data_IF_971947811913
#
_entry.id   IF_971947811913
#
_cell.length_a   1.000
_cell.length_b   1.000
_cell.length_c   1.000
_cell.angle_alpha   90.00
_cell.angle_beta   90.00
_cell.angle_gamma   90.00
#
_symmetry.space_group_name_H-M   'P 1'
#
loop_
_entity.id
_entity.type
_entity.pdbx_description
1 polymer ?
#
# COMPACT_ATOMS: atom_id res chain seq x y z
N UNK A 1 9.22 -6.14 28.79
CA UNK A 1 8.58 -7.27 27.85
C UNK A 1 7.21 -7.03 27.23
N UNK A 2 5.63 -7.37 28.25
CA UNK A 2 5.05 -7.22 27.19
C UNK A 2 4.23 -5.94 26.87
N UNK A 3 4.71 -4.92 27.40
CA UNK A 3 4.87 -3.56 26.71
C UNK A 3 5.72 -2.88 25.98
N UNK A 4 7.06 -3.51 25.71
CA UNK A 4 7.85 -3.35 24.49
C UNK A 4 7.19 -4.18 23.36
N UNK A 5 6.66 -4.92 23.46
CA UNK A 5 6.32 -6.20 21.91
C UNK A 5 5.00 -5.10 21.89
N UNK A 6 4.21 -4.38 22.89
CA UNK A 6 2.79 -3.86 21.82
C UNK A 6 3.22 -2.98 21.26
N UNK A 7 4.32 -1.40 22.15
CA UNK A 7 4.92 -0.57 21.50
C UNK A 7 5.35 -0.84 20.26
N UNK A 8 6.11 -2.03 19.93
CA UNK A 8 6.78 -2.16 18.75
C UNK A 8 5.12 -2.61 17.43
N UNK A 9 4.15 -3.41 18.22
CA UNK A 9 3.20 -3.70 17.17
C UNK A 9 2.32 -2.07 17.02
N UNK A 10 2.07 -1.34 17.58
CA UNK A 10 1.60 -0.50 17.41
C UNK A 10 2.23 0.16 16.16
N UNK A 11 3.43 0.58 16.48
CA UNK A 11 5.02 1.21 15.39
C UNK A 11 4.88 0.49 14.46
N UNK A 12 4.30 -0.84 14.02
CA UNK A 12 4.59 -1.07 12.77
C UNK A 12 3.53 -1.31 11.88
N UNK A 13 2.14 -0.84 12.79
CA UNK A 13 0.65 -0.86 12.05
C UNK A 13 0.27 0.50 11.89
N UNK A 14 1.31 1.55 12.47
CA UNK A 14 1.37 3.36 12.16
C UNK A 14 1.65 2.98 10.77
N UNK A 15 3.14 2.34 10.58
CA UNK A 15 3.84 2.55 9.64
C UNK A 15 3.38 1.73 8.42
N UNK A 16 2.57 0.99 8.60
CA UNK A 16 2.00 -0.53 7.52
C UNK A 16 0.96 0.93 6.65
N UNK A 17 0.16 1.36 8.11
CA UNK A 17 -1.13 2.26 7.58
C UNK A 17 -0.55 3.44 7.07
N UNK A 18 0.42 4.22 6.98
CA UNK A 18 0.79 5.42 6.33
C UNK A 18 1.53 4.88 4.93
N UNK A 19 2.37 3.85 4.83
CA UNK A 19 2.88 3.84 3.46
C UNK A 19 1.54 3.18 2.73
N UNK A 20 0.74 2.40 3.11
CA UNK A 20 -0.83 2.09 2.32
C UNK A 20 -1.43 2.84 2.37
N UNK A 21 -1.77 3.90 3.21
CA UNK A 21 -2.66 5.10 2.73
C UNK A 21 -1.96 5.90 1.34
N UNK A 22 -0.29 6.15 1.61
CA UNK A 22 0.27 6.60 0.46
C UNK A 22 0.46 5.85 -0.97
N UNK A 23 0.82 4.88 -0.84
CA UNK A 23 0.34 3.70 -2.23
C UNK A 23 -0.78 3.87 -3.14
N UNK A 24 -1.47 3.73 -1.83
CA UNK A 24 -3.18 3.33 -2.51
C UNK A 24 -3.15 4.66 -2.89
N UNK A 25 -3.38 5.62 -2.43
CA UNK A 25 -3.10 7.16 -2.93
C UNK A 25 -2.85 7.61 -4.39
N UNK A 26 -1.59 7.12 -4.26
CA UNK A 26 -0.82 6.97 -5.27
C UNK A 26 -1.59 6.16 -6.69
N UNK A 27 -1.79 5.15 -5.81
CA UNK A 27 -2.15 3.97 -7.60
C UNK A 27 -3.45 4.26 -7.54
N UNK A 28 -4.42 4.73 -6.99
CA UNK A 28 -5.71 5.36 -7.27
C UNK A 28 -5.96 6.70 -8.35
N UNK A 29 -5.20 7.61 -7.91
CA UNK A 29 -5.53 8.73 -8.98
C UNK A 29 -3.76 8.73 -9.69
N UNK A 30 -3.07 8.17 -9.72
CA UNK A 30 -1.73 8.15 -10.78
C UNK A 30 -1.54 6.71 -10.75
N UNK A 31 -2.44 5.85 -11.25
CA UNK A 31 -1.86 4.63 -11.79
C UNK A 31 -0.56 4.25 -12.92
N UNK A 32 -0.52 5.02 -13.34
CA UNK A 32 1.07 5.12 -14.50
C UNK A 32 2.05 5.60 -13.71
N UNK A 33 2.02 6.72 -12.34
CA UNK A 33 3.14 6.55 -12.27
C UNK A 33 3.79 5.55 -10.98
N UNK A 34 2.39 5.00 -10.41
CA UNK A 34 2.90 3.75 -9.23
C UNK A 34 3.13 2.48 -10.49
N UNK A 35 2.47 2.49 -11.74
CA UNK A 35 3.46 0.74 -12.29
C UNK A 35 4.54 1.48 -12.65
N UNK A 36 5.28 2.32 -13.20
CA UNK A 36 6.62 2.70 -13.68
C UNK A 36 7.43 3.32 -12.03
N UNK A 37 6.52 3.18 -11.21
CA UNK A 37 7.52 3.31 -9.67
C UNK A 37 7.76 1.80 -9.65
N UNK A 38 7.13 0.82 -9.71
CA UNK A 38 6.74 -0.67 -9.53
C UNK A 38 7.87 -1.28 -10.77
N UNK A 39 7.68 -0.84 -11.76
CA UNK A 39 8.85 -1.13 -12.89
C UNK A 39 10.29 -0.85 -12.77
N UNK A 40 10.26 0.55 -12.53
CA UNK A 40 11.84 1.09 -11.44
C UNK A 40 12.29 0.02 -10.80
N UNK A 41 11.54 0.00 -9.27
CA UNK A 41 11.85 -1.12 -8.09
C UNK A 41 12.03 -2.35 -9.13
N UNK A 42 11.66 -2.71 -10.28
CA UNK A 42 11.84 -4.61 -10.92
C UNK A 42 12.93 -4.09 -11.40
N UNK A 43 13.78 -3.45 -12.04
CA UNK A 43 14.54 -2.96 -12.93
C UNK A 43 16.04 -3.02 -11.43
N UNK A 44 15.62 -2.59 -10.37
CA UNK A 44 16.73 -2.73 -9.95
C UNK A 44 17.32 -4.18 -9.90
N UNK A 45 16.13 -5.31 -9.31
CA UNK A 45 16.41 -6.55 -9.55
C UNK A 45 16.71 -7.36 -10.55
N UNK A 46 17.07 -6.50 -11.77
CA UNK A 46 17.50 -7.16 -13.15
C UNK A 46 15.77 -7.85 -13.64
N UNK A 47 14.87 -7.28 -12.83
CA UNK A 47 13.54 -8.13 -13.25
C UNK A 47 12.78 -7.26 -14.64
N UNK A 48 12.54 -7.95 -15.83
CA UNK A 48 11.81 -7.03 -16.97
C UNK A 48 9.94 -7.49 -16.51
N UNK A 49 9.38 -6.09 -16.33
CA UNK A 49 8.09 -6.51 -16.38
C UNK A 49 7.40 -5.30 -16.97
N UNK A 50 6.69 -6.18 -18.12
CA UNK A 50 6.29 -5.34 -19.19
C UNK A 50 4.22 -5.67 -19.09
N UNK A 51 3.69 -4.62 -19.50
CA UNK A 51 2.35 -4.78 -19.55
C UNK A 51 1.93 -5.32 -20.49
N UNK A 52 1.33 -6.63 -20.63
CA UNK A 52 0.31 -7.64 -21.63
C UNK A 52 -0.64 -6.47 -21.75
N UNK A 53 -1.55 -5.74 -21.11
CA UNK A 53 -2.78 -4.90 -21.76
C UNK A 53 -2.40 -3.55 -20.69
N UNK A 54 -1.91 -2.43 -21.28
CA UNK A 54 -2.26 -0.85 -20.44
C UNK A 54 -3.37 -0.73 -19.67
N UNK A 55 -4.28 -0.79 -20.80
CA UNK A 55 -5.79 -0.37 -20.01
C UNK A 55 -6.12 -1.23 -19.04
N UNK A 56 -5.93 -2.31 -19.23
CA UNK A 56 -6.37 -3.63 -17.83
C UNK A 56 -5.79 -2.90 -16.44
N UNK A 57 -4.34 -3.02 -16.61
CA UNK A 57 -3.28 -2.40 -15.75
C UNK A 57 -3.76 -1.22 -15.46
N UNK A 58 -4.21 -0.46 -15.86
CA UNK A 58 -4.80 1.04 -15.17
C UNK A 58 -5.61 0.86 -14.57
N UNK A 59 -6.79 0.34 -14.41
CA UNK A 59 -7.77 0.01 -13.96
C UNK A 59 -8.34 -1.19 -12.72
N UNK A 60 -6.73 -1.71 -12.91
CA UNK A 60 -6.60 -3.02 -12.00
C UNK A 60 -5.67 -2.20 -11.19
N UNK A 61 -4.52 -1.49 -11.16
CA UNK A 61 -3.83 -0.77 -10.09
C UNK A 61 -4.63 0.09 -9.76
N UNK A 62 -5.57 0.99 -10.36
CA UNK A 62 -6.41 1.90 -9.17
C UNK A 62 -7.41 1.32 -8.52
N UNK A 63 -7.95 -0.16 -8.79
CA UNK A 63 -8.94 -0.57 -7.92
C UNK A 63 -8.10 -1.44 -6.75
N UNK A 64 -6.56 -1.99 -6.86
CA UNK A 64 -5.80 -2.56 -5.74
C UNK A 64 -5.21 -0.76 -4.91
N UNK A 65 -5.27 0.02 -5.57
CA UNK A 65 -5.28 1.37 -4.49
C UNK A 65 -6.52 2.11 -4.04
N UNK A 66 -7.54 1.16 -4.42
CA UNK A 66 -8.18 2.14 -3.49
C UNK A 66 -8.80 0.95 -2.33
N UNK A 67 -8.72 -0.72 -2.53
CA UNK A 67 -8.52 -1.48 -1.55
C UNK A 67 -7.63 -1.29 -0.54
N UNK A 68 -6.15 -0.76 -1.06
CA UNK A 68 -5.09 -0.51 -0.22
C UNK A 68 -5.72 0.68 0.67
N UNK A 69 -6.32 1.80 0.69
CA UNK A 69 -6.76 2.90 1.09
C UNK A 69 -7.95 2.38 1.55
N UNK A 70 -8.65 1.49 1.72
CA UNK A 70 -10.22 0.91 2.66
C UNK A 70 -9.42 0.64 3.67
N UNK A 71 -8.73 -0.76 3.43
CA UNK A 71 -7.60 -1.98 4.23
C UNK A 71 -6.76 -0.93 5.37
N UNK A 72 -6.03 0.38 4.83
CA UNK A 72 -5.53 1.06 5.51
C UNK A 72 -6.13 2.14 6.64
N UNK A 73 -7.73 2.48 6.22
CA UNK A 73 -8.35 3.21 6.98
C UNK A 73 -9.44 1.87 8.17
N UNK A 74 -9.66 0.77 7.77
CA UNK A 74 -9.64 -0.31 8.47
C UNK A 74 -8.54 -0.70 9.63
N UNK A 75 -6.90 -0.87 9.19
CA UNK A 75 -6.33 -1.07 10.44
C UNK A 75 -6.71 0.03 11.15
N UNK A 76 -6.78 1.61 11.16
CA UNK A 76 -6.95 2.45 12.28
C UNK A 76 -8.52 2.51 12.76
N UNK A 77 -9.31 2.20 12.37
CA UNK A 77 -10.33 2.04 12.59
C UNK A 77 -10.02 0.55 14.13
N UNK A 78 -9.69 -0.70 13.60
CA UNK A 78 -9.45 -1.72 14.66
C UNK A 78 -8.54 -1.08 15.69
N UNK A 79 -7.51 -0.51 15.36
CA UNK A 79 -6.76 -0.08 16.19
C UNK A 79 -6.61 1.28 17.28
N UNK A 80 -7.53 1.96 16.75
CA UNK A 80 -8.72 2.79 17.63
C UNK A 80 -9.54 2.16 18.42
N UNK A 81 -10.15 0.90 18.19
CA UNK A 81 -11.08 -0.18 18.80
C UNK A 81 -10.96 -0.45 20.08
N UNK A 82 -9.33 -1.22 19.70
CA UNK A 82 -8.09 -2.16 20.66
C UNK A 82 -8.18 -1.21 21.82
N UNK A 83 -7.56 -0.07 21.10
CA UNK A 83 -7.06 0.98 22.26
C UNK A 83 -7.99 2.32 22.96
N UNK A 84 -9.11 2.03 22.88
CA UNK A 84 -10.11 2.81 23.62
C UNK A 84 -11.11 1.89 24.70
#
# INVERSE_FOLDING_TARGET
MMNDQMFLLQGMLILIMGTGTGIGFLSLFWPLQSIQLYQWIMKIFNWKVEPIDLKRELSTTRVLGFIAMVLSLLIFVVMRYVNG
#
